data_IF_190051991587
#
_entry.id   IF_190051991587
#
_cell.length_a   1.000
_cell.length_b   1.000
_cell.length_c   1.000
_cell.angle_alpha   90.00
_cell.angle_beta   90.00
_cell.angle_gamma   90.00
#
_symmetry.space_group_name_H-M   'P 1'
#
loop_
_entity.id
_entity.type
_entity.pdbx_description
1 polymer ?
#
# COMPACT_ATOMS: atom_id res chain seq x y z
N UNK A 1 22.38 16.49 -32.43
CA UNK A 1 21.13 17.00 -31.27
C UNK A 1 20.39 15.94 -30.58
N UNK A 2 20.13 15.71 -29.89
CA UNK A 2 19.18 15.04 -28.81
C UNK A 2 18.51 15.18 -28.84
N UNK A 3 17.27 14.31 -29.39
CA UNK A 3 15.97 14.64 -29.20
C UNK A 3 15.27 14.28 -28.22
N UNK A 4 14.81 15.34 -27.06
CA UNK A 4 14.52 15.53 -25.79
C UNK A 4 13.19 14.60 -25.90
N UNK A 5 12.90 13.54 -25.36
CA UNK A 5 12.18 12.43 -25.34
C UNK A 5 11.08 13.04 -23.97
N UNK A 6 9.94 13.75 -24.47
CA UNK A 6 9.03 14.30 -23.65
C UNK A 6 8.15 12.84 -23.16
N UNK A 7 7.95 12.51 -21.85
CA UNK A 7 7.08 11.63 -21.22
C UNK A 7 5.47 12.00 -22.22
N UNK A 8 5.16 11.42 -22.41
CA UNK A 8 3.83 11.06 -22.96
C UNK A 8 2.97 11.60 -21.91
N UNK A 9 2.28 12.94 -22.94
CA UNK A 9 0.43 13.53 -21.96
C UNK A 9 0.02 11.90 -21.61
N UNK A 10 0.02 12.28 -20.00
CA UNK A 10 -1.10 11.31 -19.25
C UNK A 10 -2.52 12.12 -19.59
N UNK A 11 -3.24 10.99 -19.56
CA UNK A 11 -4.69 11.35 -19.80
C UNK A 11 -5.27 11.46 -18.51
N UNK A 12 -5.54 13.02 -18.39
CA UNK A 12 -6.16 12.81 -16.89
C UNK A 12 -7.87 12.15 -16.72
N UNK A 13 -7.93 11.85 -15.80
CA UNK A 13 -8.98 11.06 -15.71
C UNK A 13 -10.23 11.81 -15.63
N UNK A 14 -11.03 11.86 -16.20
CA UNK A 14 -12.47 12.63 -16.30
C UNK A 14 -13.09 13.01 -15.02
N UNK A 15 -13.10 14.43 -14.63
CA UNK A 15 -13.91 14.56 -13.13
C UNK A 15 -14.75 14.31 -13.17
N UNK A 16 -15.53 13.28 -12.71
CA UNK A 16 -16.70 12.66 -12.18
C UNK A 16 -16.22 13.19 -10.49
N UNK A 17 -16.94 13.62 -9.97
CA UNK A 17 -18.11 14.08 -8.65
C UNK A 17 -17.27 12.84 -7.27
N UNK A 18 -16.26 12.97 -7.00
CA UNK A 18 -16.02 11.56 -6.65
C UNK A 18 -16.49 10.90 -5.31
N UNK A 19 -18.02 12.31 -5.13
CA UNK A 19 -18.96 11.72 -3.49
C UNK A 19 -19.85 9.81 -3.71
N UNK A 20 -20.05 10.20 -5.14
CA UNK A 20 -20.93 8.91 -5.73
C UNK A 20 -20.38 7.77 -6.46
N UNK A 21 -19.45 7.42 -6.54
CA UNK A 21 -18.38 6.42 -7.15
C UNK A 21 -18.11 5.87 -6.81
N UNK A 22 -18.55 4.20 -6.83
CA UNK A 22 -18.09 3.23 -5.98
C UNK A 22 -17.06 2.34 -6.98
N UNK A 23 -16.46 1.35 -6.35
CA UNK A 23 -15.59 0.73 -6.72
C UNK A 23 -15.40 -0.55 -6.14
N UNK A 24 -14.82 -1.62 -6.81
CA UNK A 24 -14.63 -3.24 -6.06
C UNK A 24 -13.24 -3.27 -5.45
N UNK A 25 -13.11 -4.03 -4.27
CA UNK A 25 -11.97 -4.40 -3.75
C UNK A 25 -10.85 -5.24 -5.30
N UNK A 26 -11.27 -6.01 -6.41
CA UNK A 26 -10.71 -6.33 -7.46
C UNK A 26 -10.21 -4.96 -7.95
N UNK A 27 -11.17 -3.82 -8.22
CA UNK A 27 -10.01 -2.70 -8.90
C UNK A 27 -8.86 -2.53 -8.07
N UNK A 28 -8.90 -2.41 -7.33
CA UNK A 28 -7.60 -1.96 -6.84
C UNK A 28 -6.38 -3.06 -6.58
N UNK A 29 -6.76 -3.87 -7.13
CA UNK A 29 -5.09 -5.27 -7.22
C UNK A 29 -4.39 -4.81 -7.63
N UNK A 30 -3.20 -5.06 -6.89
CA UNK A 30 -1.83 -4.96 -7.27
C UNK A 30 -0.74 -5.88 -6.98
N UNK A 31 -0.04 -6.29 -7.90
CA UNK A 31 1.19 -7.00 -7.37
C UNK A 31 2.33 -6.30 -8.44
N UNK A 32 3.24 -6.09 -7.46
CA UNK A 32 4.40 -5.62 -7.48
C UNK A 32 5.50 -6.93 -7.56
N UNK A 33 6.32 -7.16 -8.38
CA UNK A 33 7.33 -8.37 -8.06
C UNK A 33 8.60 -7.74 -8.75
N UNK A 34 9.98 -7.99 -7.97
CA UNK A 34 11.12 -7.55 -7.60
C UNK A 34 12.30 -8.38 -7.41
N UNK A 35 13.09 -9.17 -8.56
CA UNK A 35 14.25 -9.92 -8.28
C UNK A 35 15.30 -9.13 -6.78
N UNK A 36 15.13 -9.50 -6.43
CA UNK A 36 16.64 -9.42 -4.90
C UNK A 36 17.82 -9.31 -5.39
N UNK A 37 18.44 -8.32 -5.88
CA UNK A 37 20.09 -8.45 -5.79
C UNK A 37 21.03 -7.94 -4.80
N UNK A 38 21.92 -8.05 -5.23
CA UNK A 38 23.45 -7.98 -3.89
C UNK A 38 23.24 -6.46 -3.73
N UNK A 39 23.24 -5.36 -4.48
CA UNK A 39 22.76 -4.18 -4.25
C UNK A 39 21.53 -3.79 -3.09
N UNK A 40 20.86 -4.83 -2.98
CA UNK A 40 19.28 -5.04 -2.01
C UNK A 40 19.86 -5.15 -0.67
N UNK A 41 21.43 -6.22 -0.83
CA UNK A 41 21.84 -6.37 1.29
C UNK A 41 22.00 -5.79 1.45
N UNK A 42 21.76 -6.68 3.16
CA UNK A 42 22.37 -5.78 4.51
C UNK A 42 23.65 -6.47 4.93
N UNK A 43 24.25 -5.92 5.81
CA UNK A 43 25.65 -6.37 6.42
C UNK A 43 25.61 -7.66 6.70
N UNK A 44 24.21 -8.37 7.22
CA UNK A 44 23.95 -9.67 7.40
C UNK A 44 23.81 -10.86 6.17
N UNK A 45 24.22 -10.36 4.87
CA UNK A 45 23.84 -11.02 3.63
C UNK A 45 22.39 -11.33 3.98
N UNK A 46 21.62 -10.33 4.16
CA UNK A 46 20.10 -10.60 3.95
C UNK A 46 19.42 -9.21 2.90
N UNK A 47 18.54 -9.39 2.86
CA UNK A 47 17.59 -8.38 2.11
C UNK A 47 17.19 -7.15 3.22
N UNK A 48 18.08 -5.71 2.75
CA UNK A 48 17.98 -4.70 3.97
C UNK A 48 16.07 -4.89 3.77
N UNK A 49 15.33 -4.69 5.38
CA UNK A 49 14.25 -4.29 5.54
C UNK A 49 13.82 -3.09 4.89
N UNK A 50 14.34 -2.12 5.05
CA UNK A 50 14.15 -0.64 4.14
C UNK A 50 13.88 -0.62 2.72
N UNK A 51 14.53 -1.94 2.01
CA UNK A 51 14.56 -2.22 0.59
C UNK A 51 12.48 -2.55 0.63
N UNK A 52 12.80 -3.78 1.60
CA UNK A 52 11.23 -4.40 1.97
C UNK A 52 9.95 -3.24 1.72
N UNK A 53 10.13 -2.51 3.17
CA UNK A 53 9.27 -1.31 3.37
C UNK A 53 8.97 -0.44 2.50
N UNK A 54 10.25 -0.34 1.22
CA UNK A 54 9.63 1.14 0.05
C UNK A 54 8.85 -0.11 -0.69
N UNK A 55 9.36 -1.42 -0.97
CA UNK A 55 8.66 -1.76 -2.02
C UNK A 55 7.01 -2.02 -1.49
N UNK A 56 6.92 -2.12 -0.33
CA UNK A 56 5.63 -2.43 0.08
C UNK A 56 4.87 -1.32 0.54
N UNK A 57 5.42 0.38 0.23
CA UNK A 57 5.11 1.43 0.00
C UNK A 57 4.63 1.80 -1.19
N UNK A 58 5.72 1.49 -2.25
CA UNK A 58 5.21 1.34 -3.94
C UNK A 58 4.22 0.66 -4.14
N UNK A 59 3.64 -0.69 -4.08
CA UNK A 59 2.49 -1.55 -3.75
C UNK A 59 1.66 -0.70 -3.05
N UNK A 60 1.27 -0.35 -2.39
CA UNK A 60 0.40 0.51 -1.60
C UNK A 60 0.03 1.79 -2.18
N UNK A 61 0.79 2.21 -2.86
CA UNK A 61 0.37 3.89 -3.80
C UNK A 61 -0.06 2.94 -5.20
N UNK A 62 0.02 2.35 -5.83
CA UNK A 62 -0.54 1.56 -7.03
C UNK A 62 -1.56 0.92 -6.53
N UNK A 63 -2.11 0.26 -5.72
CA UNK A 63 -3.16 -0.06 -4.74
C UNK A 63 -4.28 1.54 -4.75
N UNK A 64 -3.61 2.10 -4.20
CA UNK A 64 -4.23 3.46 -3.75
C UNK A 64 -5.10 4.39 -5.06
N UNK A 65 -3.72 4.16 -5.67
CA UNK A 65 -4.00 4.93 -7.55
C UNK A 65 -4.92 4.71 -8.06
N UNK A 66 -4.60 3.23 -8.31
CA UNK A 66 -5.92 2.58 -8.73
C UNK A 66 -8.07 2.45 -8.75
N UNK A 67 -7.62 2.54 -6.95
CA UNK A 67 -9.07 2.96 -6.50
C UNK A 67 -9.19 4.00 -6.46
N UNK A 68 -8.34 5.19 -6.16
CA UNK A 68 -9.33 6.33 -6.20
C UNK A 68 -8.94 7.47 -7.79
N UNK A 69 -8.59 6.58 -8.48
CA UNK A 69 -8.23 7.38 -9.61
C UNK A 69 -7.46 8.82 -9.54
N UNK A 70 -6.42 8.99 -8.50
CA UNK A 70 -5.83 10.56 -8.16
C UNK A 70 -4.34 9.78 -8.11
N UNK A 71 -3.34 11.07 -7.50
CA UNK A 71 -2.83 10.99 -6.99
C UNK A 71 -2.59 11.32 -5.05
N UNK A 72 -1.60 10.18 -4.44
CA UNK A 72 -1.76 9.53 -3.33
C UNK A 72 -0.19 10.15 -2.63
N UNK A 73 -0.43 10.02 -1.01
CA UNK A 73 0.29 10.58 -0.04
C UNK A 73 0.24 8.73 0.62
N UNK A 74 1.56 8.14 1.43
CA UNK A 74 1.26 7.68 2.44
C UNK A 74 1.13 8.60 3.52
N UNK A 75 0.08 8.68 3.81
CA UNK A 75 0.01 9.16 5.43
C UNK A 75 0.51 8.59 6.54
N UNK A 76 0.81 7.29 7.07
CA UNK A 76 0.89 6.47 7.60
C UNK A 76 1.66 5.06 7.61
N UNK A 77 2.48 4.05 8.23
CA UNK A 77 2.44 2.77 8.05
C UNK A 77 2.25 2.31 9.49
N UNK A 78 1.79 0.93 9.52
CA UNK A 78 1.51 0.81 10.87
C UNK A 78 2.28 -0.43 11.15
N UNK A 79 2.71 -1.31 12.32
CA UNK A 79 3.85 -1.95 12.99
C UNK A 79 3.57 -2.96 11.55
N UNK A 80 4.72 -2.89 11.07
CA UNK A 80 5.47 -4.17 10.41
C UNK A 80 6.43 -5.15 10.97
N UNK A 81 6.15 -6.73 10.99
CA UNK A 81 6.99 -7.73 11.28
C UNK A 81 7.35 -8.41 9.95
N UNK A 82 8.72 -8.69 10.71
CA UNK A 82 9.43 -9.28 9.27
C UNK A 82 9.23 -11.07 9.94
N UNK A 83 8.70 -11.84 9.47
CA UNK A 83 8.47 -13.45 10.16
C UNK A 83 9.99 -14.30 10.02
N UNK A 84 9.89 -13.72 8.39
CA UNK A 84 11.38 -14.58 7.78
C UNK A 84 12.61 -13.49 6.73
N UNK A 85 13.41 -13.98 6.63
CA UNK A 85 14.44 -12.91 5.70
C UNK A 85 13.95 -13.44 4.58
N UNK A 86 14.32 -12.24 3.93
CA UNK A 86 14.26 -12.63 2.20
C UNK A 86 16.17 -12.69 2.00
N UNK A 87 16.21 -13.58 0.83
CA UNK A 87 17.37 -13.57 0.61
C UNK A 87 17.73 -12.82 -0.90
N UNK A 88 19.03 -12.72 -1.18
CA UNK A 88 19.72 -12.25 -2.67
C UNK A 88 19.37 -13.10 -3.53
N UNK A 89 18.61 -13.19 -4.60
CA UNK A 89 18.76 -14.20 -5.93
C UNK A 89 16.84 -14.00 -5.72
N UNK A 90 16.22 -14.28 -4.76
CA UNK A 90 14.82 -14.74 -4.07
C UNK A 90 14.04 -13.26 -4.92
N UNK A 91 12.66 -13.48 -5.69
CA UNK A 91 11.65 -12.69 -6.13
C UNK A 91 10.99 -12.20 -5.04
N UNK A 92 10.91 -10.92 -4.60
CA UNK A 92 10.06 -10.42 -3.23
C UNK A 92 8.80 -9.99 -4.25
N UNK A 93 7.57 -10.60 -3.81
CA UNK A 93 6.30 -10.36 -4.35
C UNK A 93 5.14 -9.19 -2.97
N UNK A 94 4.70 -8.21 -3.42
CA UNK A 94 4.19 -7.62 -3.34
C UNK A 94 2.59 -7.24 -3.49
N UNK A 95 1.74 -8.29 -3.20
CA UNK A 95 0.24 -7.94 -3.49
C UNK A 95 -0.56 -6.97 -2.25
N UNK A 96 -0.89 -6.13 -3.08
CA UNK A 96 -1.63 -5.05 -2.21
C UNK A 96 -3.08 -4.96 -2.77
N UNK A 97 -4.14 -4.64 -1.76
CA UNK A 97 -5.67 -4.39 -2.53
C UNK A 97 -5.48 -3.00 -1.32
N UNK A 98 -7.26 -2.19 -1.54
CA UNK A 98 -7.50 -1.37 -0.50
C UNK A 98 -8.57 -2.42 0.36
N UNK A 99 -8.43 -1.97 1.58
CA UNK A 99 -9.21 -2.90 2.41
C UNK A 99 -10.36 -1.75 3.23
N UNK A 100 -10.17 -0.78 3.06
CA UNK A 100 -10.97 0.16 3.32
C UNK A 100 -11.21 1.72 3.03
N UNK A 101 -12.46 2.48 3.10
CA UNK A 101 -12.07 3.97 2.71
C UNK A 101 -12.70 4.46 3.42
N UNK A 102 -12.25 5.83 3.58
CA UNK A 102 -12.79 7.01 4.74
C UNK A 102 -13.18 7.63 3.62
N UNK A 103 -13.66 9.16 3.99
CA UNK A 103 -13.54 10.59 3.15
C UNK A 103 -12.72 10.51 1.94
N UNK A 104 -11.25 10.68 2.56
CA UNK A 104 -10.50 11.21 2.12
C UNK A 104 -9.14 10.37 1.77
N UNK A 105 -9.39 9.29 3.08
CA UNK A 105 -8.53 7.69 3.26
C UNK A 105 -8.45 6.94 3.01
N UNK A 106 -7.82 5.85 2.72
CA UNK A 106 -7.57 4.41 2.52
C UNK A 106 -6.96 3.74 3.44
N UNK A 107 -7.12 1.99 3.51
CA UNK A 107 -6.02 1.86 4.28
C UNK A 107 -5.99 0.40 2.98
N UNK A 108 -4.55 0.32 2.47
CA UNK A 108 -3.81 -0.52 2.00
C UNK A 108 -3.60 -1.82 2.61
N UNK A 109 -3.64 -2.80 2.25
CA UNK A 109 -2.99 -3.95 2.78
C UNK A 109 -2.20 -4.53 1.83
N UNK A 110 -1.08 -4.88 2.07
CA UNK A 110 0.29 -5.41 1.35
C UNK A 110 0.58 -6.54 2.00
N UNK A 111 0.39 -8.00 1.55
CA UNK A 111 0.52 -9.00 1.83
C UNK A 111 1.77 -9.03 1.38
N UNK A 112 3.61 -9.96 1.56
CA UNK A 112 4.57 -9.99 1.03
C UNK A 112 5.18 -11.25 1.05
N UNK A 113 5.82 -11.78 0.17
CA UNK A 113 5.94 -13.16 -0.16
C UNK A 113 7.51 -13.15 -0.71
N UNK A 114 7.89 -14.36 0.02
CA UNK A 114 9.41 -14.37 -1.30
C UNK A 114 9.30 -15.68 -1.87
N UNK A 115 10.15 -16.09 -3.00
CA UNK A 115 9.89 -16.84 -3.91
C UNK A 115 10.89 -17.16 -4.51
N UNK A 116 11.60 -18.83 -4.05
CA UNK A 116 13.14 -18.89 -4.96
C UNK A 116 12.55 -19.08 -5.99
N UNK A 117 13.10 -18.21 -7.35
CA UNK A 117 12.93 -18.64 -8.76
C UNK A 117 13.03 -20.04 -9.27
N UNK A 118 14.02 -21.00 -8.79
CA UNK A 118 14.26 -22.09 -9.48
C UNK A 118 13.64 -23.21 -8.51
N UNK A 119 13.40 -23.05 -7.57
CA UNK A 119 11.77 -24.17 -7.22
C UNK A 119 10.67 -23.75 -7.32
N UNK A 120 10.31 -22.49 -7.31
CA UNK A 120 9.14 -21.94 -7.02
C UNK A 120 8.58 -21.72 -5.67
N UNK A 121 9.00 -22.82 -4.87
CA UNK A 121 8.69 -22.36 -3.57
C UNK A 121 8.65 -20.78 -2.83
N UNK A 122 7.04 -20.58 -2.46
CA UNK A 122 6.53 -19.42 -1.54
C UNK A 122 6.75 -19.24 0.10
N UNK A 123 6.84 -18.14 0.35
CA UNK A 123 7.06 -18.29 1.74
C UNK A 123 6.68 -16.71 2.09
N UNK A 124 5.43 -16.64 3.18
CA UNK A 124 5.38 -15.78 3.80
C UNK A 124 6.14 -15.09 4.55
N UNK A 125 6.39 -13.55 3.94
CA UNK A 125 7.30 -12.99 4.86
C UNK A 125 7.22 -11.97 5.95
N UNK A 126 6.23 -10.46 5.31
CA UNK A 126 5.39 -9.78 6.12
C UNK A 126 4.08 -10.02 5.74
N UNK A 127 3.43 -9.12 6.48
CA UNK A 127 1.99 -8.23 6.09
C UNK A 127 2.35 -6.64 6.90
N UNK A 128 1.75 -5.74 5.86
CA UNK A 128 1.69 -4.04 6.16
C UNK A 128 0.24 -3.51 5.89
N UNK A 129 0.08 -2.36 6.41
CA UNK A 129 -1.07 -2.10 6.85
C UNK A 129 -0.59 -0.20 6.48
N UNK A 130 -1.08 0.21 5.52
CA UNK A 130 -0.69 1.30 4.70
C UNK A 130 -1.99 2.26 4.87
N UNK A 131 -2.05 3.51 5.84
CA UNK A 131 -2.68 5.04 5.64
C UNK A 131 -2.60 5.85 4.12
N UNK A 132 -3.18 5.72 3.20
CA UNK A 132 -2.83 6.27 2.02
C UNK A 132 -4.33 7.53 1.64
N UNK A 133 -3.39 8.64 1.07
CA UNK A 133 -4.81 10.01 1.14
C UNK A 133 -4.94 10.34 0.01
N UNK A 134 -5.89 10.39 -0.89
CA UNK A 134 -5.93 10.74 -2.13
C UNK A 134 -5.75 12.46 -2.43
N UNK A 135 -4.96 13.11 -3.33
CA UNK A 135 -4.98 14.41 -3.43
C UNK A 135 -5.19 14.88 -4.81
N UNK A 136 -5.46 16.09 -4.87
CA UNK A 136 -5.49 17.23 -6.32
C UNK A 136 -5.32 18.25 -5.35
N UNK A 137 -4.06 19.14 -6.61
CA UNK A 137 -3.96 20.23 -6.34
C UNK A 137 -3.36 20.45 -5.06
N UNK A 138 -2.45 18.95 -4.63
CA UNK A 138 -2.12 18.97 -3.37
C UNK A 138 -3.05 18.80 -2.11
N UNK A 139 -4.11 18.87 -2.16
CA UNK A 139 -5.30 18.95 -1.06
C UNK A 139 -5.41 17.14 -0.72
N UNK A 140 -5.96 17.37 0.22
CA UNK A 140 -7.10 16.30 0.52
C UNK A 140 -8.71 15.65 -0.15
N UNK A 141 -8.71 14.95 -1.35
CA UNK A 141 -10.11 14.82 -1.73
C UNK A 141 -11.15 13.55 -1.58
N UNK A 142 -12.07 13.60 -1.39
CA UNK A 142 -12.92 12.36 -1.63
C UNK A 142 -12.50 11.04 -2.43
N UNK A 143 -12.32 9.99 -1.71
CA UNK A 143 -11.84 8.86 -2.54
C UNK A 143 -13.00 7.96 -2.96
N UNK A 144 -13.60 7.36 -4.14
CA UNK A 144 -14.44 6.16 -4.45
C UNK A 144 -14.77 5.53 -2.86
N UNK A 145 -16.31 5.23 -3.48
CA UNK A 145 -16.51 4.34 -1.55
C UNK A 145 -15.88 2.69 -2.46
N UNK A 146 -15.38 1.65 -1.39
CA UNK A 146 -15.14 0.71 -1.41
C UNK A 146 -16.60 -0.41 -1.34
N UNK A 147 -16.57 -1.40 -2.05
CA UNK A 147 -17.70 -2.09 -2.55
C UNK A 147 -16.81 -3.90 -2.34
N UNK A 148 -16.83 -4.41 -1.17
CA UNK A 148 -16.61 -5.60 -0.61
C UNK A 148 -17.87 -6.59 -0.45
N UNK A 149 -17.01 -7.53 -1.88
CA UNK A 149 -17.78 -8.54 -2.62
C UNK A 149 -17.99 -10.14 -1.58
N UNK A 150 -16.52 -10.16 -1.33
CA UNK A 150 -16.55 -11.57 -0.75
C UNK A 150 -16.32 -11.78 0.92
N UNK A 151 -16.57 -12.15 1.64
CA UNK A 151 -16.43 -12.96 3.22
C UNK A 151 -14.95 -12.45 3.39
N UNK A 152 -13.94 -12.79 3.24
CA UNK A 152 -12.33 -12.47 3.41
C UNK A 152 -12.48 -10.40 2.77
N UNK A 153 -12.71 -10.21 1.99
CA UNK A 153 -13.06 -8.60 2.13
C UNK A 153 -13.77 -7.98 2.80
N UNK A 154 -14.78 -8.26 3.07
CA UNK A 154 -15.49 -7.95 4.27
C UNK A 154 -15.19 -8.00 5.86
N UNK A 155 -14.30 -8.89 5.83
CA UNK A 155 -13.30 -9.05 7.40
C UNK A 155 -12.11 -8.04 7.43
N UNK A 156 -11.70 -8.11 6.17
CA UNK A 156 -10.06 -7.14 5.99
C UNK A 156 -11.14 -5.96 6.50
N UNK A 157 -12.42 -5.49 5.98
CA UNK A 157 -12.86 -4.42 6.31
C UNK A 157 -12.65 -3.76 7.56
N UNK A 158 -13.56 -4.99 8.62
CA UNK A 158 -13.55 -4.62 9.86
C UNK A 158 -12.53 -4.30 10.57
N UNK A 159 -11.74 -5.15 10.16
CA UNK A 159 -10.33 -5.36 10.52
C UNK A 159 -9.74 -4.15 10.48
N UNK A 160 -9.65 -3.22 9.60
CA UNK A 160 -9.24 -2.31 8.75
C UNK A 160 -9.75 -1.05 10.02
N UNK A 161 -11.28 -0.86 9.78
CA UNK A 161 -11.77 -0.32 10.68
C UNK A 161 -11.75 -0.48 12.21
N UNK A 162 -10.98 -1.34 12.87
CA UNK A 162 -10.55 -1.94 14.45
C UNK A 162 -8.53 -0.51 14.18
N UNK A 163 -8.10 -1.21 13.46
CA UNK A 163 -7.01 -0.77 13.42
C UNK A 163 -6.89 0.79 13.65
N UNK A 164 -7.77 1.50 12.26
CA UNK A 164 -8.15 2.57 12.52
C UNK A 164 -8.72 3.28 13.68
N UNK A 165 -9.40 2.26 14.33
CA UNK A 165 -9.82 3.28 16.17
C UNK A 165 -8.98 2.71 16.98
N UNK A 166 -8.04 2.41 16.99
CA UNK A 166 -6.56 1.68 17.58
C UNK A 166 -5.84 2.84 17.73
N UNK A 167 -5.36 3.50 16.06
CA UNK A 167 -4.46 4.47 15.92
C UNK A 167 -5.32 6.00 16.28
N UNK A 168 -6.36 6.41 16.12
CA UNK A 168 -6.48 7.40 16.70
C UNK A 168 -7.01 7.18 18.40
N UNK A 169 -7.54 6.35 18.87
CA UNK A 169 -7.08 6.29 20.41
C UNK A 169 -5.76 6.30 20.97
N UNK A 170 -4.89 6.05 20.51
CA UNK A 170 -3.18 5.98 20.94
C UNK A 170 -3.00 7.53 20.56
N UNK A 171 -3.24 8.20 19.39
CA UNK A 171 -2.98 9.41 18.65
C UNK A 171 -3.51 10.19 20.30
N UNK A 172 -4.91 10.18 20.83
CA UNK A 172 -5.36 11.17 21.44
C UNK A 172 -4.93 10.88 22.80
N UNK A 173 -4.31 9.87 23.37
CA UNK A 173 -3.60 9.28 24.60
C UNK A 173 -2.56 10.04 24.64
N UNK A 174 -1.97 10.25 23.32
CA UNK A 174 -0.33 10.51 23.59
C UNK A 174 -0.34 12.15 23.23
N UNK A 175 -1.43 12.63 22.88
CA UNK A 175 -1.88 14.27 22.88
C UNK A 175 -2.18 14.57 24.11
N UNK A 176 -2.96 14.22 24.77
CA UNK A 176 -3.70 14.16 25.98
C UNK A 176 -2.74 14.11 27.19
N UNK A 177 -1.46 13.35 27.35
CA UNK A 177 -0.46 12.96 27.92
C UNK A 177 0.97 14.48 28.22
N UNK A 178 0.70 14.99 26.73
CA UNK A 178 1.70 16.27 26.85
C UNK A 178 1.11 17.54 27.25
N UNK A 179 -0.52 17.55 27.19
CA UNK A 179 -0.91 18.69 28.05
C UNK A 179 -1.01 18.77 29.32
N UNK A 180 -0.41 17.78 29.96
CA UNK A 180 -0.48 18.11 31.49
C UNK A 180 0.88 18.15 32.04
#
# INVERSE_FOLDING_TARGET
>A
MAEEIQPPERPRPESGSGDDESRTVEHSLSLLVRWMSIADANSAGFVHGGTVMRLVDEAAGLAAIKHSGRRVVTAGMDRMTFLTPVFVGELLRCSASVNAVWRTSMEVGVRVEAENPFTGETRHTSTAYLTMVALEDGKPVPAPHLIAESEDELRRQREAELRRANRLAERDQIRGGRAS
#
